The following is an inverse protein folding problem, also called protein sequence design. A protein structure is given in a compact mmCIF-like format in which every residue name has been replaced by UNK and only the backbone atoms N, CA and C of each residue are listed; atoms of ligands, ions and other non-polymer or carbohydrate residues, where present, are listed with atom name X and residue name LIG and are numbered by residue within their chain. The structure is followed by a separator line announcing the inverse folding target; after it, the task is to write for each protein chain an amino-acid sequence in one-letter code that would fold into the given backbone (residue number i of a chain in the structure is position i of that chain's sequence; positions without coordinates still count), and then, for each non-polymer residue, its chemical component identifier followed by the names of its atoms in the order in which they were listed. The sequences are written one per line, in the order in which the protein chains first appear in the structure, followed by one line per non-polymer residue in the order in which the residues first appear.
data_IF_583972085663
#
_entry.id   IF_583972085663
#
_cell.length_a   1.000
_cell.length_b   1.000
_cell.length_c   1.000
_cell.angle_alpha   90.00
_cell.angle_beta   90.00
_cell.angle_gamma   90.00
#
_symmetry.space_group_name_H-M   'P 1'
#
loop_
_entity.id
_entity.type
_entity.pdbx_description
1 polymer ?
#
# COMPACT_ATOMS: atom_id res chain seq x y z
N UNK A 1 34.38 -1.14 1.29
CA UNK A 1 33.87 -2.07 0.41
C UNK A 1 32.49 -2.42 1.08
N UNK A 2 31.59 -2.98 0.13
CA UNK A 2 30.39 -3.56 0.40
C UNK A 2 29.95 -4.09 2.00
N UNK A 3 30.84 -4.97 2.28
CA UNK A 3 30.86 -5.84 3.59
C UNK A 3 31.05 -5.14 4.87
N UNK A 4 31.67 -3.29 4.70
CA UNK A 4 32.07 -2.93 5.67
C UNK A 4 30.50 -2.09 5.60
N UNK A 5 30.19 -1.49 4.29
CA UNK A 5 28.96 -0.72 4.77
C UNK A 5 27.64 -1.32 5.45
N UNK A 6 27.53 -2.84 5.04
CA UNK A 6 26.76 -3.62 5.60
C UNK A 6 27.16 -3.92 7.16
N UNK A 7 28.31 -3.97 7.19
CA UNK A 7 28.97 -3.99 9.41
C UNK A 7 28.30 -2.75 9.68
N UNK A 8 28.98 -1.78 9.30
CA UNK A 8 28.67 -0.60 9.79
C UNK A 8 26.61 -0.04 9.91
N UNK A 9 25.96 -0.67 8.95
CA UNK A 9 24.94 -0.16 9.22
C UNK A 9 24.25 -1.08 9.79
N UNK A 10 24.27 -2.47 10.02
CA UNK A 10 23.96 -3.18 11.13
C UNK A 10 24.27 -2.57 12.43
N UNK A 11 25.42 -2.36 12.98
CA UNK A 11 25.66 -2.22 14.29
C UNK A 11 25.15 -0.40 14.35
N UNK A 12 24.88 0.24 13.13
CA UNK A 12 24.09 1.62 13.58
C UNK A 12 22.37 1.27 13.60
N UNK A 13 22.03 0.12 13.52
CA UNK A 13 20.67 -0.16 13.33
C UNK A 13 20.30 -0.92 14.61
N UNK A 14 21.21 -2.16 15.46
CA UNK A 14 21.64 -2.35 15.87
C UNK A 14 21.32 -1.69 17.54
N UNK A 15 22.70 -0.49 17.59
CA UNK A 15 22.85 0.46 18.90
C UNK A 15 21.71 1.41 19.01
N UNK A 16 21.13 1.64 17.12
CA UNK A 16 20.00 3.28 17.26
C UNK A 16 18.80 2.67 18.13
N UNK A 17 18.39 1.54 16.87
CA UNK A 17 16.69 0.96 16.85
C UNK A 17 16.52 -0.28 18.09
N UNK A 18 17.32 -1.29 18.46
CA UNK A 18 16.90 -2.03 19.43
C UNK A 18 16.95 -0.81 21.24
N UNK A 19 17.69 -0.43 21.21
CA UNK A 19 17.27 0.58 22.77
C UNK A 19 15.96 0.84 22.46
N UNK A 20 15.83 2.12 21.22
CA UNK A 20 14.68 3.05 21.79
C UNK A 20 13.25 1.72 21.52
N UNK A 21 13.08 0.95 20.79
CA UNK A 21 12.24 -0.15 20.33
C UNK A 21 12.26 -0.74 22.73
N UNK A 22 13.15 -1.21 22.87
CA UNK A 22 13.21 -2.13 24.41
C UNK A 22 12.69 -0.76 24.88
N UNK A 23 13.55 0.74 25.01
CA UNK A 23 13.11 1.91 26.00
C UNK A 23 10.85 2.07 25.85
N UNK A 24 10.40 2.20 24.55
CA UNK A 24 9.26 2.38 23.87
C UNK A 24 8.06 0.98 24.46
N UNK A 25 9.10 0.15 24.38
CA UNK A 25 8.11 -0.89 25.23
C UNK A 25 8.12 -1.20 26.52
N UNK A 26 9.17 -0.63 27.17
CA UNK A 26 9.13 -0.43 28.67
C UNK A 26 8.09 -0.08 29.05
N UNK A 27 8.21 1.54 28.39
CA UNK A 27 7.39 2.89 28.77
C UNK A 27 5.71 2.13 28.41
N UNK A 28 5.28 1.40 27.27
CA UNK A 28 4.02 0.76 27.12
C UNK A 28 3.62 -0.25 28.08
N UNK A 29 4.59 -0.76 28.51
CA UNK A 29 4.44 -2.12 29.87
C UNK A 29 4.19 -1.58 31.07
N UNK A 30 4.81 -0.02 31.55
CA UNK A 30 4.41 0.37 32.29
C UNK A 30 3.23 1.26 32.72
N UNK A 31 2.74 1.89 31.36
CA UNK A 31 2.09 2.28 31.28
C UNK A 31 0.80 1.42 31.40
N UNK A 32 0.57 0.03 30.50
CA UNK A 32 -0.71 -0.23 30.95
C UNK A 32 -0.35 -1.17 32.70
N UNK A 33 0.35 -1.39 33.50
CA UNK A 33 0.45 -1.67 35.07
C UNK A 33 -0.32 -0.29 35.70
N UNK A 34 0.22 0.60 35.51
CA UNK A 34 -0.53 1.83 35.97
C UNK A 34 -2.19 1.76 35.90
N UNK A 35 -2.53 1.53 34.96
CA UNK A 35 -4.05 1.31 34.25
C UNK A 35 -5.05 0.30 34.86
N UNK A 36 -4.32 -0.83 35.22
CA UNK A 36 -4.93 -2.41 35.83
C UNK A 36 -5.10 -2.29 37.02
N UNK A 37 -5.01 -0.85 37.72
CA UNK A 37 -5.77 -0.69 39.27
C UNK A 37 -6.97 0.21 39.23
N UNK A 38 -7.38 0.88 37.72
CA UNK A 38 -8.78 1.31 37.72
C UNK A 38 -9.77 0.56 37.03
N UNK A 39 -11.04 -0.03 37.56
CA UNK A 39 -12.09 -0.35 37.69
C UNK A 39 -11.83 -0.42 35.89
N UNK A 40 -12.16 -1.83 35.41
CA UNK A 40 -12.53 -1.86 33.83
C UNK A 40 -14.00 -0.90 33.84
N UNK A 41 -14.57 0.31 33.73
CA UNK A 41 -15.31 0.57 32.44
C UNK A 41 -15.25 0.25 31.31
N UNK A 42 -15.72 -0.95 30.98
CA UNK A 42 -16.34 -1.58 29.21
C UNK A 42 -17.46 -0.79 29.32
N UNK A 43 -16.81 0.47 28.88
CA UNK A 43 -17.65 1.29 27.84
C UNK A 43 -18.13 0.71 26.48
N UNK A 44 -19.25 -0.51 26.88
CA UNK A 44 -20.24 -0.85 25.57
C UNK A 44 -20.76 0.67 25.07
N UNK A 45 -19.67 0.71 24.09
CA UNK A 45 -19.69 1.87 23.10
C UNK A 45 -20.24 0.24 22.20
N UNK A 46 -21.85 0.48 22.10
CA UNK A 46 -22.64 0.22 21.39
C UNK A 46 -22.19 -0.23 19.47
N UNK A 47 -21.04 -1.34 20.00
CA UNK A 47 -21.12 -1.91 18.73
C UNK A 47 -22.06 -2.75 18.21
N UNK A 48 -22.29 -1.52 16.90
CA UNK A 48 -23.76 -2.36 15.88
C UNK A 48 -22.80 -3.74 15.50
N UNK A 49 -23.58 -4.52 15.74
CA UNK A 49 -23.25 -6.23 15.32
C UNK A 49 -23.03 -6.05 13.81
N UNK A 50 -21.85 -5.75 13.55
CA UNK A 50 -21.09 -5.46 12.29
C UNK A 50 -20.69 -7.47 11.70
N UNK A 51 -21.57 -7.74 10.87
CA UNK A 51 -22.04 -9.31 10.46
C UNK A 51 -20.12 -9.34 10.48
N UNK A 52 -19.00 -10.15 10.89
CA UNK A 52 -17.87 -10.77 10.96
C UNK A 52 -18.43 -11.77 9.68
N UNK A 53 -17.61 -11.70 9.02
CA UNK A 53 -16.77 -12.66 7.65
C UNK A 53 -15.68 -13.76 8.05
N UNK A 54 -16.34 -14.93 7.35
CA UNK A 54 -15.03 -15.72 7.51
C UNK A 54 -14.59 -15.65 6.37
N UNK A 55 -13.05 -16.44 6.30
CA UNK A 55 -12.19 -16.35 4.86
C UNK A 55 -13.37 -17.18 3.62
N UNK A 56 -13.93 -17.95 3.99
CA UNK A 56 -14.62 -18.89 3.08
C UNK A 56 -15.68 -17.73 2.41
N UNK A 57 -16.82 -17.11 3.50
CA UNK A 57 -17.41 -16.51 2.92
C UNK A 57 -17.07 -14.83 2.30
N UNK A 58 -15.67 -14.13 2.62
CA UNK A 58 -15.13 -13.64 1.73
C UNK A 58 -14.56 -14.28 0.59
N UNK A 59 -14.57 -15.19 0.09
CA UNK A 59 -13.69 -15.78 -1.03
C UNK A 59 -15.20 -16.08 -2.26
N UNK A 60 -16.69 -16.38 -1.29
CA UNK A 60 -17.42 -16.15 -1.90
C UNK A 60 -18.13 -14.97 -2.56
N UNK A 61 -17.90 -13.64 -2.30
CA UNK A 61 -18.18 -12.86 -2.51
C UNK A 61 -17.55 -11.77 -3.65
N UNK A 62 -18.67 -12.20 -4.82
CA UNK A 62 -17.66 -11.20 -5.97
C UNK A 62 -16.70 -10.13 -5.82
N UNK A 63 -17.42 -9.24 -5.06
CA UNK A 63 -17.00 -7.94 -4.42
C UNK A 63 -15.41 -8.04 -4.48
N UNK A 64 -14.84 -8.93 -3.45
CA UNK A 64 -13.70 -9.28 -3.39
C UNK A 64 -12.75 -9.04 -4.65
N UNK A 65 -13.13 -10.04 -5.95
CA UNK A 65 -12.96 -10.05 -7.44
C UNK A 65 -12.86 -8.87 -7.57
N UNK A 66 -13.36 -8.02 -7.36
CA UNK A 66 -13.44 -6.99 -8.25
C UNK A 66 -12.73 -5.55 -7.35
N UNK A 67 -12.28 -5.81 -6.09
CA UNK A 67 -11.79 -4.73 -5.73
C UNK A 67 -9.74 -5.82 -5.64
N UNK A 68 -9.59 -7.14 -5.96
CA UNK A 68 -8.50 -7.51 -5.93
C UNK A 68 -7.86 -6.83 -7.18
N UNK A 69 -7.98 -6.54 -8.18
CA UNK A 69 -6.55 -6.10 -8.95
C UNK A 69 -6.63 -4.88 -8.68
N UNK A 70 -7.26 -4.10 -7.56
CA UNK A 70 -6.54 -3.07 -7.33
C UNK A 70 -5.44 -2.87 -6.16
N UNK A 71 -5.71 -3.77 -5.04
CA UNK A 71 -4.86 -4.76 -4.09
C UNK A 71 -4.11 -5.23 -4.64
N UNK A 72 -3.79 -5.59 -5.76
CA UNK A 72 -2.20 -6.27 -6.67
C UNK A 72 -1.79 -5.30 -6.99
N UNK A 73 -2.24 -4.13 -7.34
CA UNK A 73 -1.36 -3.30 -8.37
C UNK A 73 -0.47 -2.80 -7.94
N UNK A 74 -0.41 -1.98 -6.33
CA UNK A 74 1.26 -1.51 -5.94
C UNK A 74 1.83 -2.36 -5.80
N UNK A 75 1.94 -3.88 -5.38
CA UNK A 75 3.00 -4.95 -5.22
C UNK A 75 3.43 -5.21 -6.47
N UNK A 76 2.68 -5.70 -7.47
CA UNK A 76 2.78 -6.08 -8.71
C UNK A 76 3.72 -5.09 -9.65
N UNK A 77 3.16 -3.63 -9.71
CA UNK A 77 3.92 -2.63 -10.52
C UNK A 77 4.82 -1.94 -9.71
N UNK A 78 4.76 -2.45 -7.86
CA UNK A 78 6.28 -1.30 -7.28
C UNK A 78 7.15 -2.58 -7.46
N UNK A 79 7.17 -3.66 -7.38
CA UNK A 79 8.82 -4.33 -7.82
C UNK A 79 8.81 -4.16 -8.80
N UNK A 80 7.75 -4.07 -10.13
CA UNK A 80 8.49 -4.59 -11.31
C UNK A 80 9.56 -3.06 -11.42
N UNK A 81 8.84 -2.14 -10.94
CA UNK A 81 9.37 -0.53 -11.20
C UNK A 81 10.65 -0.57 -10.47
N UNK A 82 11.24 -1.21 -9.12
CA UNK A 82 12.10 -0.90 -8.46
C UNK A 82 13.07 -1.98 -8.98
N UNK A 83 12.56 -3.13 -9.78
CA UNK A 83 13.82 -3.86 -10.12
C UNK A 83 14.38 -3.33 -11.46
N UNK A 84 13.47 -2.56 -12.31
CA UNK A 84 13.65 -2.13 -13.39
C UNK A 84 14.32 -0.64 -13.37
N UNK A 85 14.08 0.08 -12.26
CA UNK A 85 14.51 1.15 -12.36
C UNK A 85 15.98 2.09 -12.23
N UNK A 86 16.65 0.90 -12.94
CA UNK A 86 17.79 1.18 -13.67
C UNK A 86 17.90 1.37 -15.01
N UNK A 87 17.52 0.35 -15.37
CA UNK A 87 16.92 0.42 -17.10
C UNK A 87 16.22 1.65 -17.18
N UNK A 88 15.07 2.27 -16.34
CA UNK A 88 14.02 3.30 -16.76
C UNK A 88 15.19 4.55 -16.47
N UNK A 89 16.25 4.45 -15.89
CA UNK A 89 17.06 5.58 -15.43
C UNK A 89 17.89 5.59 -16.84
N UNK A 90 18.35 4.79 -17.52
CA UNK A 90 19.26 4.65 -18.82
C UNK A 90 18.39 4.98 -20.28
N UNK A 91 17.04 4.60 -20.32
CA UNK A 91 16.38 4.63 -21.48
C UNK A 91 15.64 6.13 -21.25
N UNK A 92 15.69 6.75 -19.82
CA UNK A 92 15.54 7.98 -19.77
C UNK A 92 17.24 8.81 -20.14
N UNK A 93 18.26 8.51 -20.30
CA UNK A 93 19.45 9.44 -20.21
C UNK A 93 19.31 9.98 -18.92
N UNK A 94 19.21 9.57 -17.66
CA UNK A 94 19.74 10.15 -16.70
C UNK A 94 20.57 9.38 -15.52
N UNK A 95 21.47 10.16 -14.75
CA UNK A 95 22.45 9.39 -13.78
C UNK A 95 21.80 8.55 -13.01
N UNK A 96 22.54 7.04 -13.01
CA UNK A 96 22.38 6.69 -11.87
C UNK A 96 22.22 6.92 -10.13
N UNK A 97 23.48 7.13 -10.47
CA UNK A 97 24.08 7.85 -9.03
C UNK A 97 23.11 9.29 -8.57
N UNK A 98 22.47 9.95 -9.61
CA UNK A 98 21.74 10.80 -9.29
C UNK A 98 19.94 10.72 -9.24
N UNK A 99 19.64 9.17 -9.66
CA UNK A 99 18.38 9.06 -9.44
C UNK A 99 17.88 8.54 -8.20
N UNK A 100 18.99 7.24 -7.72
CA UNK A 100 19.20 6.21 -6.37
C UNK A 100 19.51 7.53 -6.09
N UNK A 101 20.39 8.13 -5.68
CA UNK A 101 20.37 9.02 -4.67
C UNK A 101 19.11 10.08 -4.01
N UNK A 102 18.11 10.00 -4.95
CA UNK A 102 17.05 10.50 -4.65
C UNK A 102 15.66 9.73 -4.18
N UNK A 103 16.13 8.76 -3.75
CA UNK A 103 15.18 7.51 -3.58
C UNK A 103 14.55 8.22 -1.97
N UNK A 104 15.50 9.00 -0.93
CA UNK A 104 15.27 9.86 0.08
C UNK A 104 13.56 10.66 -0.11
N UNK A 105 13.19 11.17 -1.65
CA UNK A 105 12.06 11.73 -2.04
C UNK A 105 10.93 10.69 -1.95
N UNK A 106 10.84 9.74 -2.06
CA UNK A 106 10.02 8.21 -2.42
C UNK A 106 9.67 7.93 -0.70
N UNK A 107 10.83 7.69 0.27
CA UNK A 107 10.63 7.67 1.51
C UNK A 107 10.17 8.66 2.48
N UNK A 108 10.43 10.60 2.40
CA UNK A 108 9.16 11.41 2.78
C UNK A 108 7.85 11.16 2.32
N UNK A 109 7.63 11.18 0.38
CA UNK A 109 6.22 10.93 0.25
C UNK A 109 5.86 9.33 1.09
N UNK A 110 6.34 8.56 1.16
CA UNK A 110 5.77 7.32 1.64
C UNK A 110 5.50 7.59 3.50
N UNK A 111 6.33 8.43 4.12
CA UNK A 111 5.71 8.58 5.62
C UNK A 111 5.09 9.91 5.86
N UNK A 112 4.62 10.73 4.92
CA UNK A 112 4.00 11.71 4.72
C UNK A 112 2.87 11.37 4.42
N UNK A 113 2.58 10.66 3.86
CA UNK A 113 0.77 9.57 3.58
C UNK A 113 0.45 8.66 4.46
N UNK A 114 1.50 7.92 5.32
CA UNK A 114 1.51 6.73 5.97
C UNK A 114 0.83 7.64 7.05
N UNK A 115 1.13 8.79 7.86
CA UNK A 115 0.76 10.18 8.99
C UNK A 115 -0.71 10.59 8.39
N UNK A 116 -0.74 10.59 7.39
CA UNK A 116 -1.92 11.93 6.54
C UNK A 116 -3.05 11.19 6.33
N UNK A 117 -3.06 9.73 5.91
CA UNK A 117 -4.11 9.35 5.23
C UNK A 117 -4.83 8.69 6.28
N UNK A 118 -4.14 8.19 7.25
CA UNK A 118 -5.19 7.76 8.92
C UNK A 118 -6.11 8.57 8.86
N UNK A 119 -5.84 9.60 9.45
CA UNK A 119 -7.21 11.36 9.65
C UNK A 119 -7.96 11.25 8.83
N UNK A 120 -7.36 10.91 7.69
CA UNK A 120 -8.71 11.21 6.35
C UNK A 120 -9.30 10.02 6.36
N UNK A 121 -8.63 8.63 6.34
CA UNK A 121 -9.69 7.25 6.93
C UNK A 121 -10.95 7.61 7.37
N UNK A 122 -9.92 8.10 9.09
CA UNK A 122 -11.16 8.67 10.36
C UNK A 122 -12.79 9.38 10.06
N UNK A 123 -11.83 10.34 8.49
CA UNK A 123 -12.95 11.43 9.18
C UNK A 123 -14.04 10.97 7.85
N UNK A 124 -13.35 10.12 6.95
CA UNK A 124 -14.10 9.97 5.88
C UNK A 124 -14.45 8.07 5.74
N UNK A 125 -14.22 7.24 6.15
CA UNK A 125 -14.39 6.14 5.89
C UNK A 125 -12.90 5.57 5.01
N UNK A 126 -13.09 4.16 5.29
CA UNK A 126 -11.83 3.43 4.22
C UNK A 126 -12.64 3.55 2.69
N UNK A 127 -14.17 2.77 3.00
CA UNK A 127 -15.04 2.60 1.89
C UNK A 127 -14.62 3.69 0.48
N UNK A 128 -14.56 4.84 1.16
CA UNK A 128 -15.07 6.36 0.57
C UNK A 128 -13.35 6.84 -0.25
N UNK A 129 -12.22 6.32 0.89
CA UNK A 129 -11.13 7.13 0.77
C UNK A 129 -10.34 5.97 -0.04
N UNK A 130 -10.30 4.86 0.09
CA UNK A 130 -9.30 3.89 -0.85
C UNK A 130 -9.49 3.75 -2.41
N UNK A 131 -10.66 4.29 -2.55
CA UNK A 131 -10.87 4.12 -4.26
C UNK A 131 -9.56 4.95 -5.05
N UNK A 132 -9.08 6.32 -4.19
CA UNK A 132 -8.21 6.89 -4.75
C UNK A 132 -6.83 6.85 -4.57
N UNK A 133 -6.82 5.43 -3.40
CA UNK A 133 -5.25 5.31 -3.49
C UNK A 133 -4.17 4.83 -4.42
N UNK A 134 -4.84 4.78 -5.51
CA UNK A 134 -4.15 4.55 -6.82
C UNK A 134 -3.48 5.87 -7.71
N UNK A 135 -4.29 7.44 -7.26
CA UNK A 135 -3.85 7.96 -7.97
C UNK A 135 -2.26 8.71 -8.35
N UNK A 136 -1.81 8.76 -6.94
CA UNK A 136 -0.75 9.17 -7.20
C UNK A 136 0.48 8.50 -7.76
N UNK A 137 -0.05 6.64 -8.02
CA UNK A 137 0.79 6.16 -9.16
C UNK A 137 0.44 6.11 -10.06
N UNK A 138 -0.73 6.52 -10.46
CA UNK A 138 -1.09 6.62 -12.21
C UNK A 138 -0.93 8.04 -12.32
N UNK A 139 -0.70 9.01 -11.69
CA UNK A 139 0.58 10.56 -11.91
C UNK A 139 1.69 9.91 -11.84
N UNK A 140 2.26 9.10 -11.28
CA UNK A 140 3.75 8.85 -11.49
C UNK A 140 4.36 8.43 -12.60
N UNK A 141 3.25 7.40 -12.96
CA UNK A 141 3.56 6.65 -14.47
C UNK A 141 3.16 7.31 -15.74
N UNK A 142 2.21 8.33 -15.32
CA UNK A 142 1.88 9.34 -16.63
C UNK A 142 3.07 10.40 -17.06
N UNK A 143 3.80 10.77 -15.89
CA UNK A 143 4.79 11.58 -15.53
C UNK A 143 6.07 11.05 -16.29
N UNK A 144 6.19 9.52 -15.83
CA UNK A 144 7.63 9.17 -16.46
C UNK A 144 7.18 8.84 -17.89
N UNK A 145 5.85 8.58 -18.52
CA UNK A 145 5.80 8.49 -19.83
C UNK A 145 5.71 9.92 -20.70
N UNK A 146 5.35 11.30 -19.91
CA UNK A 146 5.49 12.34 -20.81
C UNK A 146 6.57 12.67 -20.38
N UNK A 147 7.51 12.97 -19.64
CA UNK A 147 8.64 14.07 -19.19
C UNK A 147 9.86 12.99 -19.14
N UNK A 148 11.07 14.04 -19.83
CA UNK A 148 12.32 13.27 -19.85
C UNK A 148 13.34 13.57 -18.80
N UNK A 149 13.05 15.59 -18.58
CA UNK A 149 14.13 15.90 -17.91
C UNK A 149 14.11 15.20 -16.73
N UNK A 150 15.34 15.05 -15.97
CA UNK A 150 15.56 14.32 -14.51
C UNK A 150 14.99 14.66 -13.92
N UNK A 151 14.23 15.85 -13.16
CA UNK A 151 13.52 16.89 -12.28
C UNK A 151 12.40 16.15 -12.11
N UNK A 152 11.98 15.41 -12.93
CA UNK A 152 10.76 15.09 -13.31
C UNK A 152 10.53 13.38 -12.36
N UNK A 153 12.16 12.75 -11.91
CA UNK A 153 12.72 11.69 -11.47
C UNK A 153 11.65 11.86 -9.68
N UNK A 154 12.03 12.96 -9.50
CA UNK A 154 11.74 13.57 -7.76
C UNK A 154 10.03 13.67 -7.62
N UNK A 155 9.40 13.70 -8.62
CA UNK A 155 8.00 14.22 -8.88
C UNK A 155 7.33 12.39 -8.62
N UNK A 156 7.75 11.79 -9.49
CA UNK A 156 7.91 10.41 -9.82
C UNK A 156 7.89 9.99 -8.15
N UNK A 157 9.07 9.47 -7.23
CA UNK A 157 9.30 8.74 -6.54
C UNK A 157 8.58 9.75 -5.26
N UNK A 158 8.59 10.65 -5.38
CA UNK A 158 7.43 11.64 -4.51
C UNK A 158 5.87 10.71 -3.97
N UNK A 159 5.04 10.59 -5.95
CA UNK A 159 4.28 9.84 -5.86
C UNK A 159 3.81 8.37 -5.15
N UNK A 160 4.89 7.81 -6.48
CA UNK A 160 5.27 6.49 -5.63
C UNK A 160 5.42 6.09 -4.25
N UNK A 161 5.90 6.95 -3.44
CA UNK A 161 5.89 7.02 -2.13
C UNK A 161 4.43 7.27 -1.86
N UNK A 162 4.10 8.34 -1.99
CA UNK A 162 2.54 8.50 -1.52
C UNK A 162 1.67 7.22 -1.81
N UNK A 163 1.36 7.19 -2.93
CA UNK A 163 0.79 5.72 -3.19
C UNK A 163 0.91 4.21 -2.76
N UNK A 164 2.43 3.92 -1.86
CA UNK A 164 2.84 3.04 -1.02
C UNK A 164 2.29 3.52 0.39
N UNK A 165 2.39 4.68 0.76
CA UNK A 165 1.92 5.14 2.40
C UNK A 165 0.90 4.79 2.39
N UNK A 166 0.00 5.60 1.54
CA UNK A 166 -1.73 5.40 1.49
C UNK A 166 -2.43 3.57 1.52
N UNK A 167 -1.66 3.07 1.01
CA UNK A 167 -1.96 1.66 0.37
C UNK A 167 -1.68 0.76 1.77
N UNK A 168 -0.82 0.73 2.39
CA UNK A 168 -0.60 0.30 3.44
C UNK A 168 -1.66 0.58 4.63
N UNK A 169 -1.92 1.74 4.75
CA UNK A 169 -2.75 2.53 5.84
C UNK A 169 -4.02 2.47 5.72
N UNK A 170 -4.58 2.16 4.18
CA UNK A 170 -6.03 2.41 3.66
C UNK A 170 -6.26 1.14 3.07
N UNK A 171 -5.87 -0.22 2.82
CA UNK A 171 -6.13 -1.84 2.64
C UNK A 171 -6.48 -2.14 3.83
N UNK A 172 -6.01 -1.78 5.08
CA UNK A 172 -5.93 -2.43 6.10
C UNK A 172 -7.03 -1.66 7.18
N UNK A 173 -7.89 -0.51 6.83
CA UNK A 173 -8.64 -0.42 7.73
C UNK A 173 -9.78 -0.54 6.10
N UNK A 174 -9.84 -0.76 5.43
CA UNK A 174 -10.87 -1.06 4.31
C UNK A 174 -11.23 -2.66 4.68
N UNK A 175 -10.51 -3.58 4.84
CA UNK A 175 -10.60 -4.80 5.29
C UNK A 175 -11.32 -4.87 6.36
N UNK A 176 -11.04 -4.41 7.31
CA UNK A 176 -12.27 -4.33 8.83
C UNK A 176 -13.67 -3.60 8.70
N UNK A 177 -13.51 -2.72 7.83
CA UNK A 177 -14.44 -2.12 7.50
C UNK A 177 -15.56 -3.01 6.56
N UNK A 178 -15.25 -3.75 5.50
CA UNK A 178 -15.72 -4.83 4.79
C UNK A 178 -16.04 -5.86 5.74
N UNK A 179 -15.36 -6.40 6.20
CA UNK A 179 -15.90 -7.99 6.84
C UNK A 179 -15.66 -8.14 7.88
N UNK A 180 -15.17 -6.51 8.90
CA UNK A 180 -15.26 -7.10 10.40
C UNK A 180 -13.73 -7.33 11.18
N UNK A 181 -13.75 -7.17 11.97
CA UNK A 181 -12.39 -7.62 12.56
C UNK A 181 -12.60 -9.03 13.63
N UNK A 182 -13.48 -9.68 13.70
CA UNK A 182 -13.18 -10.80 14.33
C UNK A 182 -12.10 -12.36 13.77
N UNK A 183 -12.47 -11.86 12.02
CA UNK A 183 -11.71 -13.26 10.91
C UNK A 183 -10.65 -12.03 10.29
N UNK A 184 -10.23 -10.94 11.11
CA UNK A 184 -9.23 -10.19 10.08
C UNK A 184 -7.96 -10.51 9.78
N UNK A 185 -7.10 -11.23 11.03
CA UNK A 185 -6.00 -11.99 10.56
C UNK A 185 -5.82 -13.29 9.49
N UNK A 186 -7.10 -13.78 9.39
CA UNK A 186 -7.21 -14.75 8.55
C UNK A 186 -7.56 -14.68 6.87
N UNK A 187 -8.08 -12.89 6.98
CA UNK A 187 -8.69 -12.24 5.83
C UNK A 187 -7.45 -12.02 5.05
N UNK A 188 -6.23 -11.12 5.95
CA UNK A 188 -5.08 -10.49 5.93
C UNK A 188 -4.13 -11.48 5.34
N UNK A 189 -3.70 -12.44 5.96
CA UNK A 189 -3.07 -13.62 5.82
C UNK A 189 -3.32 -13.89 4.24
N UNK A 190 -4.42 -13.87 3.75
CA UNK A 190 -4.67 -14.61 2.52
C UNK A 190 -4.44 -13.60 1.16
N UNK A 191 -4.38 -12.12 1.77
CA UNK A 191 -4.37 -11.17 0.99
C UNK A 191 -3.13 -11.26 0.67
N UNK A 192 -2.02 -10.89 2.26
CA UNK A 192 -0.77 -11.24 1.84
C UNK A 192 -0.47 -12.22 0.69
N UNK A 193 -0.92 -13.40 1.14
CA UNK A 193 0.00 -14.24 0.30
C UNK A 193 -0.48 -14.16 -1.31
N UNK A 194 -1.58 -13.61 -1.85
CA UNK A 194 -1.83 -13.13 -3.07
C UNK A 194 -0.89 -11.77 -3.66
N UNK A 195 -0.58 -10.77 -2.86
CA UNK A 195 -0.07 -9.45 -2.88
C UNK A 195 1.79 -9.62 -3.07
N UNK A 196 2.02 -10.79 -2.46
CA UNK A 196 3.24 -11.36 -2.53
C UNK A 196 3.96 -12.72 -3.79
N UNK A 197 2.75 -13.26 -4.40
CA UNK A 197 2.80 -13.84 -5.36
C UNK A 197 2.77 -12.78 -6.13
N UNK A 198 1.67 -11.33 -6.35
CA UNK A 198 1.99 -10.64 -7.33
C UNK A 198 3.09 -9.84 -7.77
N UNK A 199 4.02 -9.23 -6.56
CA UNK A 199 4.96 -9.29 -6.40
C UNK A 199 6.44 -9.28 -6.89
N UNK A 200 6.14 -10.94 -6.90
CA UNK A 200 6.68 -12.26 -7.63
C UNK A 200 6.82 -12.06 -9.14
N UNK A 201 5.98 -11.72 -9.82
CA UNK A 201 5.68 -11.78 -10.67
C UNK A 201 5.61 -10.60 -11.95
N UNK A 202 6.02 -9.59 -10.90
CA UNK A 202 6.36 -8.23 -11.39
C UNK A 202 7.11 -7.87 -12.37
N UNK A 203 8.31 -8.25 -11.80
CA UNK A 203 9.84 -8.14 -12.38
C UNK A 203 9.70 -9.07 -13.53
N UNK A 204 9.55 -10.37 -13.96
CA UNK A 204 9.62 -11.12 -15.07
C UNK A 204 8.21 -10.75 -16.07
N UNK A 205 7.56 -10.07 -15.71
CA UNK A 205 6.55 -9.62 -16.97
C UNK A 205 7.24 -8.43 -17.21
N UNK A 206 7.38 -7.52 -16.35
CA UNK A 206 8.29 -6.10 -16.93
C UNK A 206 9.19 -6.85 -17.73
N UNK A 207 10.20 -7.45 -17.56
CA UNK A 207 11.76 -8.40 -18.09
C UNK A 207 11.14 -8.76 -19.19
N UNK A 208 10.01 -9.31 -19.76
CA UNK A 208 9.12 -9.89 -20.50
C UNK A 208 9.06 -8.64 -21.58
N UNK A 209 8.60 -7.62 -20.97
CA UNK A 209 7.95 -6.74 -21.91
C UNK A 209 9.39 -6.16 -22.43
N UNK A 210 10.06 -5.58 -22.15
CA UNK A 210 11.42 -4.98 -22.14
C UNK A 210 12.16 -5.58 -22.94
N UNK A 211 12.17 -7.40 -23.17
CA UNK A 211 13.15 -8.41 -23.64
C UNK A 211 11.98 -8.29 -25.44
N UNK A 212 10.98 -8.09 -25.56
CA UNK A 212 9.91 -7.69 -26.74
C UNK A 212 10.12 -6.10 -27.74
N UNK A 213 11.29 -5.72 -26.99
CA UNK A 213 11.33 -4.04 -27.39
C UNK A 213 9.73 -2.62 -27.45
N UNK A 214 9.60 -3.46 -25.77
CA UNK A 214 8.62 -2.43 -25.79
C UNK A 214 9.06 -1.18 -24.93
N UNK A 215 8.85 -0.46 -25.53
CA UNK A 215 9.91 0.76 -24.72
C UNK A 215 9.60 1.13 -22.91
N UNK A 216 9.85 2.10 -22.33
CA UNK A 216 9.97 1.98 -21.00
C UNK A 216 8.70 3.24 -20.75
N UNK A 217 8.50 3.93 -21.70
CA UNK A 217 7.22 4.93 -21.63
C UNK A 217 6.34 3.94 -21.93
N UNK A 218 6.16 3.58 -23.01
CA UNK A 218 5.16 2.23 -23.35
C UNK A 218 4.44 1.30 -22.10
N UNK A 219 6.06 1.14 -21.40
CA UNK A 219 5.37 0.22 -20.55
C UNK A 219 4.91 0.60 -19.38
N UNK A 220 5.17 1.87 -19.06
CA UNK A 220 4.58 2.75 -17.90
C UNK A 220 3.13 3.59 -18.14
N UNK A 221 2.86 3.62 -19.51
CA UNK A 221 1.49 4.21 -19.69
C UNK A 221 0.14 2.39 -19.95
N UNK A 222 1.05 1.41 -20.51
CA UNK A 222 0.09 0.38 -19.72
C UNK A 222 -0.03 -0.21 -18.70
N UNK A 223 0.80 0.43 -17.54
CA UNK A 223 0.37 0.07 -16.05
C UNK A 223 -0.01 1.08 -15.32
N UNK A 224 -0.18 2.12 -16.32
CA UNK A 224 -1.47 3.36 -15.69
C UNK A 224 -2.83 2.87 -16.30
N UNK A 225 -2.56 2.33 -17.59
CA UNK A 225 -4.11 1.94 -18.03
C UNK A 225 -4.49 0.68 -16.65
N UNK A 226 -3.87 -0.09 -16.73
CA UNK A 226 -4.00 -1.11 -15.84
C UNK A 226 -4.57 -0.28 -14.65
N UNK A 227 -4.06 0.36 -13.67
CA UNK A 227 -4.30 0.99 -12.32
C UNK A 227 -5.96 2.27 -12.37
N UNK A 228 -5.97 2.48 -13.82
CA UNK A 228 -7.11 3.36 -13.96
C UNK A 228 -8.00 2.13 -14.30
N UNK A 229 -8.22 1.10 -14.55
CA UNK A 229 -9.23 0.29 -14.88
C UNK A 229 -9.37 -0.41 -13.30
N UNK A 230 -8.25 -0.46 -12.85
CA UNK A 230 -8.57 -1.55 -11.72
C UNK A 230 -9.47 -0.04 -10.64
N UNK A 231 -8.72 0.68 -10.51
CA UNK A 231 -9.59 2.10 -9.78
C UNK A 231 -11.22 2.05 -10.20
N UNK A 232 -11.60 1.29 -11.54
CA UNK A 232 -13.43 1.75 -11.88
C UNK A 232 -13.50 0.13 -10.84
N UNK A 233 -12.93 -0.67 -11.10
CA UNK A 233 -13.23 -2.17 -10.47
C UNK A 233 -13.85 -1.47 -8.87
N UNK A 234 -12.38 -1.46 -8.39
CA UNK A 234 -12.77 -0.87 -6.68
C UNK A 234 -13.72 -0.18 -6.92
N UNK A 235 -14.08 0.94 -7.20
CA UNK A 235 -15.23 1.79 -7.53
C UNK A 235 -16.79 1.05 -7.73
N UNK A 236 -17.09 0.03 -8.47
CA UNK A 236 -17.74 -0.48 -8.82
C UNK A 236 -17.96 -1.70 -7.64
N UNK A 237 -17.23 -2.14 -7.26
CA UNK A 237 -17.04 -3.17 -5.97
C UNK A 237 -17.40 -2.56 -4.78
N UNK A 238 -16.94 -1.22 -4.25
CA UNK A 238 -17.64 -0.48 -3.09
C UNK A 238 -19.02 -0.30 -2.87
N UNK A 239 -19.00 0.67 -4.45
CA UNK A 239 -20.37 1.11 -4.56
C UNK A 239 -21.58 0.23 -3.88
N UNK A 240 -21.88 -1.31 -4.54
CA UNK A 240 -22.59 -2.58 -4.39
C UNK A 240 -22.77 -2.52 -2.83
N UNK A 241 -21.58 -2.24 -2.38
CA UNK A 241 -21.43 -2.57 -0.37
C UNK A 241 -22.74 -1.69 0.09
N UNK A 242 -23.02 -0.35 -0.33
CA UNK A 242 -24.04 0.63 0.59
C UNK A 242 -25.17 -0.16 0.11
N UNK A 243 -25.76 -0.90 -0.62
CA UNK A 243 -26.86 -1.16 -1.27
C UNK A 243 -27.28 -3.01 -0.46
N UNK A 244 -26.54 -3.37 -0.25
CA UNK A 244 -26.91 -4.62 0.82
C UNK A 244 -27.35 -4.46 2.13
N UNK A 245 -26.44 -3.11 2.75
CA UNK A 245 -26.90 -2.95 3.99
C UNK A 245 -28.02 -2.24 4.24
N UNK A 246 -28.79 -1.75 3.51
CA UNK A 246 -29.97 -0.84 3.04
C UNK A 246 -31.32 -2.20 3.40
N UNK A 247 -30.74 -3.28 2.37
CA UNK A 247 -31.87 -4.08 2.74
C UNK A 247 -31.63 -5.00 3.89
N UNK A 248 -31.04 -4.74 4.45
CA UNK A 248 -31.38 -5.56 6.17
C UNK A 248 -31.40 -4.89 6.75
N UNK A 249 -31.74 -3.75 7.27
CA UNK A 249 -32.50 -2.82 7.92
C UNK A 249 -33.97 -2.72 7.57
N UNK A 250 -34.46 -2.83 6.76
CA UNK A 250 -35.78 -2.44 6.48
C UNK A 250 -36.94 -3.82 6.68
N UNK A 251 -36.39 -4.86 6.92
CA UNK A 251 -37.15 -5.93 7.27
C UNK A 251 -37.80 -5.86 8.94
#
# INVERSE_FOLDING_TARGET
GWRTTYGLTSILLSIGIIPLILWLLRKSFLGQQANSNGTYIVEKTSTSIMKSWTRGEMLNDWRFYLILPAVVAPSFIGTALFFHHLTLAEAKNWSAVWFTGSYWVYAVGSMTASLTFGPVIDRMTAIKSVPFFLMPKICALIIIWAFNDPLWAWAYLLLLGLNVGMTYTGLTSLWAELYGPKHLGAIRSLIVAITVLASALGPPVMGFMIDTDISMGNICIIFAIYCVMATIFIFVGLRSSKTSVKRHSGS
#
